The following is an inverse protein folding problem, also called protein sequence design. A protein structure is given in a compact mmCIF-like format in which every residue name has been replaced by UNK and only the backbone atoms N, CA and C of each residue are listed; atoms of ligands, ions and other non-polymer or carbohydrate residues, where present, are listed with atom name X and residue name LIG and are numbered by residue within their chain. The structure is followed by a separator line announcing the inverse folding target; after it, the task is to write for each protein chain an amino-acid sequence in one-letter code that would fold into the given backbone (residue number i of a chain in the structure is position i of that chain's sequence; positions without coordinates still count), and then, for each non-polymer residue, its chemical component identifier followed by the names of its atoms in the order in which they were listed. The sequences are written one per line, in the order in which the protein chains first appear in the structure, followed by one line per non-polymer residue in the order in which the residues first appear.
data_IF_412216900681
#
_entry.id   IF_412216900681
#
_cell.length_a   1.000
_cell.length_b   1.000
_cell.length_c   1.000
_cell.angle_alpha   90.00
_cell.angle_beta   90.00
_cell.angle_gamma   90.00
#
_symmetry.space_group_name_H-M   'P 1'
#
loop_
_entity.id
_entity.type
_entity.pdbx_description
1 polymer ?
#
# COMPACT_ATOMS: atom_id res chain seq x y z
N UNK A 1 24.52 -12.24 -0.01
CA UNK A 1 24.58 -13.37 1.08
C UNK A 1 22.99 -12.55 1.99
N UNK A 2 21.38 -12.97 1.89
CA UNK A 2 20.62 -12.45 2.16
C UNK A 2 20.63 -11.70 3.57
N UNK A 3 20.72 -10.93 3.86
CA UNK A 3 20.67 -10.40 5.22
C UNK A 3 19.86 -11.38 6.17
N UNK A 4 20.15 -11.80 7.05
CA UNK A 4 18.97 -12.46 8.26
C UNK A 4 17.95 -11.57 8.71
N UNK A 5 16.90 -12.08 8.23
CA UNK A 5 15.83 -11.45 8.89
C UNK A 5 14.90 -12.30 9.38
N UNK A 6 13.51 -11.42 10.06
CA UNK A 6 12.56 -12.41 10.90
C UNK A 6 11.09 -11.43 10.64
N UNK A 7 9.98 -12.41 10.58
CA UNK A 7 8.75 -11.68 10.82
C UNK A 7 8.08 -12.61 12.19
N UNK A 8 7.90 -11.95 12.46
CA UNK A 8 7.06 -11.97 13.67
C UNK A 8 5.80 -11.82 13.92
N UNK A 9 4.92 -12.78 14.24
CA UNK A 9 3.33 -13.06 14.42
C UNK A 9 2.78 -12.36 15.47
N UNK A 10 2.19 -11.54 15.99
CA UNK A 10 1.62 -10.62 17.42
C UNK A 10 -0.12 -10.83 17.02
N UNK A 11 -0.42 -11.57 16.23
CA UNK A 11 -2.21 -11.24 16.12
C UNK A 11 -2.07 -10.61 15.24
N UNK A 12 -2.69 -9.29 15.73
CA UNK A 12 -3.22 -8.11 14.75
C UNK A 12 -2.30 -7.76 14.08
N UNK A 13 -1.41 -7.74 14.61
CA UNK A 13 0.09 -6.77 13.84
C UNK A 13 1.33 -7.94 13.67
N UNK A 14 1.99 -7.57 12.80
CA UNK A 14 3.31 -8.65 12.49
C UNK A 14 4.57 -7.45 13.09
N UNK A 15 5.85 -7.63 13.20
CA UNK A 15 6.82 -7.06 13.01
C UNK A 15 8.19 -7.66 12.37
N UNK A 16 8.69 -6.96 11.03
CA UNK A 16 9.74 -7.33 10.21
C UNK A 16 10.74 -6.81 11.35
N UNK A 17 11.50 -8.04 11.38
CA UNK A 17 13.49 -7.24 11.92
C UNK A 17 14.21 -7.94 11.24
N UNK A 18 14.78 -6.74 11.39
CA UNK A 18 16.33 -6.77 9.90
C UNK A 18 17.55 -6.34 10.85
N UNK A 19 18.25 -6.54 11.24
CA UNK A 19 19.53 -6.62 12.05
C UNK A 19 19.70 -6.02 13.15
N UNK A 20 18.47 -6.60 14.15
CA UNK A 20 18.10 -6.40 15.62
C UNK A 20 17.20 -5.14 15.45
N UNK A 21 16.41 -4.54 14.42
CA UNK A 21 15.90 -3.29 14.54
C UNK A 21 14.45 -3.88 14.01
N UNK A 22 13.22 -3.50 14.56
CA UNK A 22 12.06 -3.92 14.40
C UNK A 22 10.92 -2.77 13.53
N UNK A 23 9.96 -3.17 12.59
CA UNK A 23 9.33 -2.73 11.94
C UNK A 23 8.13 -2.75 11.81
N UNK A 24 6.89 -2.66 13.50
CA UNK A 24 5.75 -3.10 13.19
C UNK A 24 5.15 -2.71 11.93
N UNK A 25 4.34 -3.47 11.98
CA UNK A 25 3.28 -3.25 10.67
C UNK A 25 1.82 -4.57 10.74
N UNK A 26 0.62 -3.67 10.38
CA UNK A 26 -0.56 -4.33 10.08
C UNK A 26 -0.55 -5.33 9.22
N UNK A 27 0.25 -5.50 7.99
CA UNK A 27 0.49 -6.50 6.51
C UNK A 27 0.91 -7.77 7.42
N UNK A 28 -0.02 -8.68 6.46
CA UNK A 28 -0.18 -9.68 6.61
C UNK A 28 1.47 -10.29 6.50
N UNK A 29 2.18 -12.02 6.65
CA UNK A 29 3.67 -12.24 6.47
C UNK A 29 3.55 -12.51 5.01
N UNK A 30 2.29 -12.77 4.18
CA UNK A 30 2.39 -12.83 2.52
C UNK A 30 2.76 -11.48 2.14
N UNK A 31 2.07 -10.38 2.58
CA UNK A 31 2.52 -9.45 2.16
C UNK A 31 3.65 -9.09 2.06
N UNK A 32 4.49 -9.15 3.38
CA UNK A 32 5.72 -8.54 3.55
C UNK A 32 6.76 -9.59 3.06
N UNK A 33 6.77 -11.04 2.96
CA UNK A 33 7.15 -11.89 2.17
C UNK A 33 6.99 -11.00 0.62
N UNK A 34 6.05 -11.46 0.18
CA UNK A 34 6.21 -10.54 -1.39
C UNK A 34 6.73 -9.21 -1.67
N UNK A 35 6.77 -8.94 -1.08
CA UNK A 35 7.54 -7.16 -0.70
C UNK A 35 8.87 -7.35 -0.90
N UNK A 36 9.25 -8.19 0.11
CA UNK A 36 10.69 -8.08 0.38
C UNK A 36 11.39 -9.63 -0.82
N UNK A 37 11.00 -10.45 -1.53
CA UNK A 37 11.11 -10.67 -2.80
C UNK A 37 11.05 -10.01 -3.69
N UNK A 38 10.32 -9.18 -4.16
CA UNK A 38 9.97 -7.71 -4.92
C UNK A 38 11.27 -6.37 -4.72
N UNK A 39 11.56 -6.63 -3.78
CA UNK A 39 12.32 -4.92 -3.41
C UNK A 39 13.94 -5.23 -2.65
N UNK A 40 13.98 -6.41 -2.12
CA UNK A 40 14.99 -7.14 -1.48
C UNK A 40 14.96 -6.38 0.24
N UNK A 41 15.32 -7.38 1.38
CA UNK A 41 15.23 -7.09 2.59
C UNK A 41 15.64 -5.46 2.76
N UNK A 42 16.32 -4.83 2.52
CA UNK A 42 16.85 -3.68 2.94
C UNK A 42 16.48 -2.43 2.51
N UNK A 43 15.72 -2.86 1.41
CA UNK A 43 14.57 -1.70 0.71
C UNK A 43 13.38 -1.78 1.36
N UNK A 44 12.76 -2.94 2.12
CA UNK A 44 11.49 -3.39 2.73
C UNK A 44 10.97 -2.42 3.48
N UNK A 45 11.67 -1.77 4.47
CA UNK A 45 11.23 -1.42 5.70
C UNK A 45 10.60 -0.36 5.85
N UNK A 46 11.40 0.47 5.08
CA UNK A 46 10.26 2.18 4.46
C UNK A 46 8.86 1.77 4.22
N UNK A 47 8.36 0.61 3.29
CA UNK A 47 7.13 0.65 2.67
C UNK A 47 6.10 0.34 3.34
N UNK A 48 6.87 -0.44 4.71
CA UNK A 48 5.92 -0.85 6.07
C UNK A 48 5.03 0.76 6.59
N UNK A 49 5.54 1.72 6.09
CA UNK A 49 4.85 2.80 7.03
C UNK A 49 4.79 4.18 6.04
N UNK A 50 4.75 3.55 4.30
CA UNK A 50 4.54 4.79 3.55
C UNK A 50 2.89 5.25 3.77
N UNK A 51 2.38 4.85 3.99
CA UNK A 51 0.77 5.29 3.71
C UNK A 51 0.94 6.21 4.68
N UNK A 52 1.40 5.98 6.23
CA UNK A 52 1.59 7.29 7.15
C UNK A 52 2.29 8.42 6.92
N UNK A 53 3.28 7.78 6.45
CA UNK A 53 4.51 8.87 6.11
C UNK A 53 4.39 9.53 5.24
N UNK A 54 3.97 8.73 3.70
CA UNK A 54 3.68 9.51 2.57
C UNK A 54 2.42 10.76 2.14
N UNK A 55 1.04 9.44 2.40
CA UNK A 55 -0.12 9.41 1.91
C UNK A 55 -0.44 10.81 2.11
N UNK A 56 -0.87 11.35 3.95
CA UNK A 56 -0.81 12.76 4.21
C UNK A 56 -0.20 13.98 3.23
N UNK A 57 1.13 13.29 3.19
CA UNK A 57 2.32 14.88 2.86
C UNK A 57 1.76 14.95 1.34
N UNK A 58 1.73 13.93 0.99
CA UNK A 58 1.77 14.00 -1.24
C UNK A 58 0.18 14.41 -1.16
N UNK A 59 -0.84 13.57 -0.46
CA UNK A 59 -2.13 13.84 -0.93
C UNK A 59 -3.29 14.63 0.01
N UNK A 60 -2.58 14.78 1.15
CA UNK A 60 -3.80 15.55 1.94
C UNK A 60 -3.57 17.29 2.22
N UNK A 61 -2.77 17.53 1.39
CA UNK A 61 -3.29 19.22 1.03
C UNK A 61 -4.55 19.26 -0.07
N UNK A 62 -4.12 18.53 -1.22
CA UNK A 62 -5.43 17.99 -2.19
C UNK A 62 -6.69 17.80 -1.69
N UNK A 63 -6.49 16.47 -0.85
CA UNK A 63 -7.69 16.28 -0.53
C UNK A 63 -8.73 17.59 0.88
N UNK A 64 -7.88 17.62 1.36
CA UNK A 64 -8.24 19.16 2.04
C UNK A 64 -9.30 20.23 1.72
N UNK A 65 -8.31 20.18 0.64
CA UNK A 65 -8.57 21.68 -0.76
C UNK A 65 -10.38 21.27 -1.40
N UNK A 66 -9.97 19.72 -1.89
CA UNK A 66 -11.54 19.10 -2.89
C UNK A 66 -12.72 18.69 -1.21
N UNK A 67 -12.05 19.01 0.16
CA UNK A 67 -13.35 18.41 1.31
C UNK A 67 -13.55 19.92 1.59
N UNK A 68 -12.90 20.95 1.47
CA UNK A 68 -13.47 22.31 1.73
C UNK A 68 -14.11 23.03 0.56
N UNK A 69 -13.76 22.52 -0.62
CA UNK A 69 -15.00 22.75 -1.51
C UNK A 69 -16.10 21.71 -2.07
N UNK A 70 -16.22 20.89 -1.34
CA UNK A 70 -18.04 19.87 -1.18
C UNK A 70 -17.30 18.55 -1.93
N UNK A 71 -16.21 18.63 -2.38
CA UNK A 71 -15.96 17.33 -3.31
C UNK A 71 -16.47 16.23 -2.24
N UNK A 72 -17.60 15.34 -3.46
CA UNK A 72 -17.82 14.29 -3.17
C UNK A 72 -18.09 13.09 -3.76
N UNK A 73 -18.03 11.42 -4.14
CA UNK A 73 -18.30 10.71 -4.83
C UNK A 73 -17.24 10.47 -5.94
N UNK A 74 -15.48 10.63 -5.59
CA UNK A 74 -15.25 11.11 -6.69
C UNK A 74 -14.69 9.68 -7.49
N UNK A 75 -14.56 9.29 -8.40
CA UNK A 75 -13.86 8.22 -9.42
C UNK A 75 -12.32 8.48 -9.50
N UNK A 76 -11.41 7.59 -8.90
CA UNK A 76 -9.78 8.15 -9.04
C UNK A 76 -9.45 6.84 -10.17
N UNK A 77 -8.58 7.69 -11.08
CA UNK A 77 -7.85 6.82 -11.78
C UNK A 77 -6.06 6.57 -10.98
N UNK A 78 -5.59 5.62 -10.98
CA UNK A 78 -4.63 5.65 -10.29
C UNK A 78 -3.44 5.09 -10.89
N UNK A 79 -2.39 5.65 -11.76
CA UNK A 79 -1.23 5.62 -12.49
C UNK A 79 0.12 5.01 -12.20
N UNK A 80 0.56 3.84 -11.70
CA UNK A 80 1.52 3.13 -10.93
C UNK A 80 1.18 3.04 -9.80
N UNK A 81 0.40 2.09 -8.97
CA UNK A 81 0.15 2.13 -8.06
C UNK A 81 1.28 1.29 -6.95
N UNK A 82 2.52 0.66 -7.83
CA UNK A 82 3.67 0.32 -7.19
C UNK A 82 3.22 -0.59 -5.41
N UNK A 83 3.71 -0.28 -4.65
CA UNK A 83 2.98 -1.12 -3.09
C UNK A 83 1.63 -0.78 -2.66
N UNK A 84 1.06 -0.22 -3.62
CA UNK A 84 -0.33 0.08 -2.65
C UNK A 84 -0.49 0.68 -1.48
N UNK A 85 0.60 1.40 -1.34
CA UNK A 85 0.23 2.54 0.15
C UNK A 85 -0.32 4.13 -0.46
N UNK A 86 -0.25 4.78 -1.78
CA UNK A 86 -1.03 5.45 -1.77
C UNK A 86 -2.49 4.59 -2.39
N UNK A 87 -2.73 3.53 -2.78
CA UNK A 87 -4.43 3.02 -3.38
C UNK A 87 -4.86 3.29 -1.67
N UNK A 88 -3.98 2.70 -0.58
CA UNK A 88 -4.51 2.30 0.79
C UNK A 88 -4.96 3.69 1.23
N UNK A 89 -4.35 4.61 1.12
CA UNK A 89 -4.55 6.30 1.68
C UNK A 89 -5.47 6.70 0.89
N UNK A 90 -6.00 6.33 -0.50
CA UNK A 90 -7.05 6.84 -1.47
C UNK A 90 -8.45 5.79 -0.98
N UNK A 91 -8.34 5.13 -0.19
CA UNK A 91 -9.41 4.29 -0.24
C UNK A 91 -9.97 4.67 1.41
N UNK A 92 -9.12 5.12 1.99
CA UNK A 92 -9.73 5.41 3.16
C UNK A 92 -10.36 6.96 3.51
N UNK A 93 -10.03 7.66 2.36
CA UNK A 93 -10.70 9.25 1.91
C UNK A 93 -11.94 9.36 1.34
N UNK A 94 -13.13 9.71 2.06
CA UNK A 94 -14.44 9.87 2.60
C UNK A 94 -14.78 10.38 1.36
N UNK A 95 -13.96 11.50 0.69
CA UNK A 95 -14.42 11.61 -1.09
C UNK A 95 -14.27 10.79 -2.12
N UNK A 96 -13.71 9.85 -1.71
CA UNK A 96 -13.64 8.73 -2.98
C UNK A 96 -14.59 7.98 -2.49
N UNK A 97 -15.24 7.51 -3.89
CA UNK A 97 -16.05 6.53 -4.22
C UNK A 97 -15.80 5.28 -5.11
N UNK A 98 -14.51 5.41 -5.72
CA UNK A 98 -14.00 4.20 -6.39
C UNK A 98 -12.83 4.32 -6.89
N UNK A 99 -11.98 3.31 -6.67
CA UNK A 99 -10.29 3.55 -7.59
C UNK A 99 -10.20 2.59 -8.82
N UNK A 100 -10.08 2.65 -9.76
CA UNK A 100 -9.15 1.49 -10.58
C UNK A 100 -7.62 2.20 -10.29
N UNK A 101 -6.90 1.10 -10.43
CA UNK A 101 -5.12 1.04 -10.52
C UNK A 101 -4.92 0.56 -11.34
N UNK A 102 -3.43 0.59 -11.83
CA UNK A 102 -2.82 -0.16 -12.47
C UNK A 102 -1.04 0.02 -12.42
N UNK A 103 -0.51 -0.46 -12.93
CA UNK A 103 1.10 -0.71 -12.73
C UNK A 103 0.97 -2.06 -13.98
N UNK A 104 2.51 -1.04 -14.46
CA UNK A 104 3.34 -2.33 -15.40
C UNK A 104 3.83 -3.09 -14.90
N UNK A 105 4.39 -3.08 -13.59
CA UNK A 105 4.86 -4.38 -12.76
C UNK A 105 4.13 -5.34 -12.52
N UNK A 106 4.04 -6.63 -13.12
CA UNK A 106 3.30 -7.64 -12.39
C UNK A 106 3.45 -7.80 -10.92
N UNK A 107 4.59 -7.54 -10.32
CA UNK A 107 4.48 -8.06 -9.11
C UNK A 107 3.61 -6.96 -7.95
N UNK A 108 4.13 -5.59 -8.23
CA UNK A 108 3.07 -4.63 -7.65
C UNK A 108 1.52 -4.71 -7.67
N UNK A 109 1.38 -5.11 -9.31
CA UNK A 109 -0.37 -5.49 -9.33
C UNK A 109 -0.46 -6.56 -8.24
N UNK A 110 -0.05 -8.11 -8.29
CA UNK A 110 -0.23 -9.05 -7.11
C UNK A 110 0.05 -8.73 -5.84
N UNK A 111 0.95 -7.47 -5.61
CA UNK A 111 1.04 -7.01 -4.37
C UNK A 111 -0.26 -6.27 -4.25
N UNK A 112 -0.18 -5.29 -4.88
CA UNK A 112 -1.83 -4.65 -4.47
C UNK A 112 -3.15 -5.51 -4.28
N UNK A 113 -3.41 -6.11 -4.99
CA UNK A 113 -4.30 -7.14 -5.28
C UNK A 113 -4.66 -7.81 -3.84
N UNK A 114 -3.52 -8.19 -3.35
CA UNK A 114 -3.09 -9.26 -2.17
C UNK A 114 -3.52 -7.98 -0.72
N UNK A 115 -3.07 -6.96 -0.56
CA UNK A 115 -3.20 -5.83 0.08
C UNK A 115 -5.13 -5.53 0.01
N UNK A 116 -5.77 -5.22 -1.14
CA UNK A 116 -6.45 -5.09 -1.59
C UNK A 116 -7.47 -6.23 -0.86
N UNK A 117 -7.09 -7.34 -0.69
CA UNK A 117 -8.03 -8.54 -0.61
C UNK A 117 -8.36 -8.45 1.12
N UNK A 118 -7.22 -8.12 1.55
CA UNK A 118 -6.99 -8.75 2.85
C UNK A 118 -6.87 -7.85 3.71
N UNK A 119 -7.06 -6.34 3.26
CA UNK A 119 -7.23 -5.30 4.27
C UNK A 119 -8.61 -4.71 3.82
N UNK A 120 -9.23 -5.22 3.21
CA UNK A 120 -11.28 -5.01 3.07
C UNK A 120 -11.20 -3.61 1.94
N UNK A 121 -10.15 -2.94 1.00
CA UNK A 121 -10.31 -1.98 0.64
C UNK A 121 -11.80 -1.68 -0.50
N UNK A 122 -13.12 -1.95 -0.19
CA UNK A 122 -14.15 -2.36 -1.49
C UNK A 122 -14.55 -0.80 -1.96
N UNK A 123 -13.53 0.04 -2.04
CA UNK A 123 -13.40 1.12 -3.15
C UNK A 123 -12.74 0.75 -4.49
N UNK A 124 -11.60 0.45 -4.30
CA UNK A 124 -10.88 -0.73 -5.23
C UNK A 124 -11.86 -1.50 -6.26
N UNK A 125 -11.94 -1.18 -7.24
CA UNK A 125 -12.37 -1.63 -8.04
C UNK A 125 -11.22 -2.53 -9.15
N UNK A 126 -10.99 -2.33 -9.10
CA UNK A 126 -9.63 -3.17 -10.10
C UNK A 126 -8.26 -2.39 -9.70
N UNK A 127 -7.14 -3.42 -9.90
CA UNK A 127 -5.70 -3.47 -9.96
C UNK A 127 -5.40 -4.16 -11.36
N UNK A 128 -5.34 -3.65 -12.32
CA UNK A 128 -4.81 -4.18 -13.71
C UNK A 128 -3.38 -3.94 -13.56
N UNK A 129 -3.15 -5.15 -14.50
CA UNK A 129 -1.56 -4.81 -15.24
C UNK A 129 -1.74 -4.35 -16.69
N UNK A 130 -1.02 -3.12 -16.75
CA UNK A 130 -0.83 -3.00 -17.90
C UNK A 130 0.44 -2.82 -18.73
N UNK A 131 0.28 -3.92 -19.92
CA UNK A 131 1.40 -4.68 -20.47
C UNK A 131 0.69 -4.16 -21.90
N UNK A 132 1.90 -4.07 -23.03
CA UNK A 132 1.81 -3.84 -24.30
C UNK A 132 1.52 -5.22 -24.99
#
# INVERSE_FOLDING_TARGET
MSEPYRIVDLGARRVLAVNGREYPTRYSERVIRMLIERKGIARTPPYLSYKETRGPHFLGPLFRWLRAHGARGLAVLEVGCSFGHMTEYLAEQSEVARIHAFDTDPAFVALTRAKVEELGFARVREVAHFSN
#
